data_IF_243637290713
#
_entry.id   IF_243637290713
#
_cell.length_a   1.000
_cell.length_b   1.000
_cell.length_c   1.000
_cell.angle_alpha   90.00
_cell.angle_beta   90.00
_cell.angle_gamma   90.00
#
_symmetry.space_group_name_H-M   'P 1'
#
loop_
_entity.id
_entity.type
_entity.pdbx_description
1 polymer ?
#
# COMPACT_ATOMS: atom_id res chain seq x y z
N UNK A 1 86.33 37.95 -17.43
CA UNK A 1 85.10 38.20 -17.52
C UNK A 1 84.23 36.83 -16.91
N UNK A 2 83.37 36.47 -16.80
CA UNK A 2 82.81 36.89 -15.32
C UNK A 2 82.16 35.69 -14.36
N UNK A 3 82.64 35.97 -12.66
CA UNK A 3 81.84 36.14 -12.40
C UNK A 3 80.75 35.92 -11.64
N UNK A 4 80.33 35.60 -10.52
CA UNK A 4 78.52 35.53 -10.00
C UNK A 4 78.76 33.98 -9.78
N UNK A 5 78.38 33.06 -8.70
CA UNK A 5 78.21 33.98 -6.98
C UNK A 5 76.22 34.34 -6.96
N UNK A 6 75.49 33.40 -6.28
CA UNK A 6 74.20 33.61 -5.64
C UNK A 6 73.48 32.38 -5.41
N UNK A 7 73.73 31.93 -4.45
CA UNK A 7 72.57 32.52 -3.06
C UNK A 7 71.61 32.96 -3.04
N UNK A 8 70.43 32.13 -2.70
CA UNK A 8 69.42 32.21 -2.74
C UNK A 8 67.66 30.99 -2.82
N UNK A 9 67.96 30.93 -1.27
CA UNK A 9 67.17 30.55 -0.26
C UNK A 9 66.05 29.78 -0.52
N UNK A 10 65.94 28.53 0.52
CA UNK A 10 64.97 27.54 0.30
C UNK A 10 63.53 28.20 1.18
N UNK A 11 62.55 28.12 0.57
CA UNK A 11 61.44 28.48 0.85
C UNK A 11 60.54 27.21 1.31
N UNK A 12 60.98 27.23 2.70
CA UNK A 12 59.89 25.99 3.69
C UNK A 12 58.47 26.68 3.51
N UNK A 13 57.69 26.29 2.74
CA UNK A 13 56.09 26.45 2.88
C UNK A 13 55.77 25.29 3.88
N UNK A 14 55.85 26.13 5.41
CA UNK A 14 55.20 25.51 6.26
C UNK A 14 53.56 25.38 6.13
N UNK A 15 53.36 24.31 5.35
CA UNK A 15 51.93 24.46 5.35
C UNK A 15 51.16 23.14 6.20
N UNK A 16 50.72 24.22 7.45
CA UNK A 16 49.66 23.14 8.15
C UNK A 16 48.89 22.51 7.80
N UNK A 17 48.95 21.27 7.07
CA UNK A 17 47.78 20.83 6.85
C UNK A 17 47.02 20.20 7.87
N UNK A 18 46.25 20.73 8.24
CA UNK A 18 45.29 20.42 9.45
C UNK A 18 44.26 19.36 8.54
N UNK A 19 45.01 17.76 8.87
CA UNK A 19 44.18 16.90 8.25
C UNK A 19 43.04 16.55 9.39
N UNK A 20 41.55 17.52 9.05
CA UNK A 20 41.20 17.06 10.08
C UNK A 20 40.36 15.55 9.25
N UNK A 21 41.23 14.44 10.06
CA UNK A 21 40.36 13.52 10.56
C UNK A 21 39.24 13.56 10.94
N UNK A 22 37.74 13.48 10.36
CA UNK A 22 36.62 13.51 10.64
C UNK A 22 36.58 12.01 9.92
N UNK A 23 36.54 10.60 10.25
CA UNK A 23 36.54 9.77 10.42
C UNK A 23 34.61 9.70 10.04
N UNK A 24 34.48 9.42 8.44
CA UNK A 24 33.16 9.65 8.73
C UNK A 24 32.45 8.47 8.88
N UNK A 25 31.68 8.62 10.54
CA UNK A 25 30.60 7.14 10.80
C UNK A 25 30.12 6.96 10.08
N UNK A 26 30.06 5.60 9.31
CA UNK A 26 29.41 5.04 8.68
C UNK A 26 28.02 4.75 9.25
N UNK A 27 26.94 5.39 8.84
CA UNK A 27 25.73 4.77 9.23
C UNK A 27 25.98 3.36 9.55
N UNK A 28 24.97 3.54 10.66
CA UNK A 28 24.98 1.20 11.03
C UNK A 28 23.79 1.19 10.35
N UNK A 29 24.00 -0.12 9.61
CA UNK A 29 23.09 -0.94 9.14
C UNK A 29 21.68 -1.00 9.69
N UNK A 30 20.52 -0.88 9.00
CA UNK A 30 19.22 -0.51 9.89
C UNK A 30 18.14 -1.52 9.00
N UNK A 31 17.16 -2.39 9.80
CA UNK A 31 16.41 -2.93 9.27
C UNK A 31 15.63 -2.38 8.79
N UNK A 32 14.79 -3.17 6.99
CA UNK A 32 13.39 -2.31 7.25
C UNK A 32 12.51 -3.59 6.84
N UNK A 33 11.41 -3.13 6.87
CA UNK A 33 10.00 -4.35 6.51
C UNK A 33 9.62 -3.08 5.35
N UNK A 34 9.71 -4.30 4.14
CA UNK A 34 9.16 -3.80 2.52
C UNK A 34 8.00 -3.72 2.93
N UNK A 35 7.16 -2.42 2.08
CA UNK A 35 5.42 -2.47 2.58
C UNK A 35 4.71 -3.25 1.20
N UNK A 36 5.28 -3.29 0.18
CA UNK A 36 4.77 -3.95 -0.73
C UNK A 36 4.77 -5.75 -0.75
N UNK A 37 6.16 -5.98 -0.47
CA UNK A 37 6.19 -7.51 -0.18
C UNK A 37 6.33 -8.22 1.19
N UNK A 38 6.27 -7.57 1.93
CA UNK A 38 6.54 -8.27 3.09
C UNK A 38 7.70 -8.17 4.03
N UNK A 39 9.01 -8.57 2.57
CA UNK A 39 9.98 -9.12 3.11
C UNK A 39 11.17 -8.03 3.95
N UNK A 40 12.12 -8.34 4.36
CA UNK A 40 12.74 -7.97 6.05
C UNK A 40 14.00 -7.66 4.82
N UNK A 41 14.89 -6.09 5.19
CA UNK A 41 15.90 -5.95 4.08
C UNK A 41 16.42 -5.09 5.05
N UNK A 42 18.12 -5.62 5.69
CA UNK A 42 19.07 -4.58 5.69
C UNK A 42 19.82 -3.74 5.03
N UNK A 43 19.64 -2.63 4.99
CA UNK A 43 20.59 -1.69 4.50
C UNK A 43 20.92 -0.29 5.03
N UNK A 44 21.99 0.07 4.40
CA UNK A 44 22.53 1.31 5.38
C UNK A 44 21.72 2.82 4.52
N UNK A 45 21.21 3.36 5.48
CA UNK A 45 20.24 4.54 5.04
C UNK A 45 21.22 5.77 4.13
N UNK A 46 21.00 6.31 3.34
CA UNK A 46 21.70 7.01 2.50
C UNK A 46 21.92 8.68 3.75
N UNK A 47 22.93 8.76 3.62
CA UNK A 47 23.71 9.78 4.24
C UNK A 47 22.79 11.23 3.58
N UNK A 48 22.41 11.31 2.89
CA UNK A 48 21.91 12.72 2.08
C UNK A 48 20.38 12.55 1.62
N UNK A 49 19.33 11.35 2.40
CA UNK A 49 18.29 11.34 2.12
C UNK A 49 17.73 11.54 0.50
N UNK A 50 18.54 11.45 -0.01
CA UNK A 50 18.70 11.23 -1.56
C UNK A 50 18.90 9.95 -2.21
N UNK A 51 19.07 9.00 -1.31
CA UNK A 51 18.95 7.52 -2.18
C UNK A 51 18.09 6.23 -1.52
N UNK A 52 17.05 6.62 -2.31
CA UNK A 52 16.13 5.20 -2.40
C UNK A 52 16.82 3.88 -1.94
N UNK A 53 16.46 3.37 -1.01
CA UNK A 53 17.37 1.75 -1.03
C UNK A 53 15.77 1.51 -1.51
N UNK A 54 16.36 0.32 -2.60
CA UNK A 54 15.17 -1.29 -3.49
C UNK A 54 14.96 -2.03 -2.48
N UNK A 55 14.07 -2.94 -2.64
CA UNK A 55 13.88 -3.98 -1.91
C UNK A 55 14.41 -4.82 -2.54
N UNK A 56 15.35 -6.07 -2.83
CA UNK A 56 15.88 -6.89 -4.04
C UNK A 56 14.44 -7.64 -3.96
N UNK A 57 13.82 -7.78 -3.34
CA UNK A 57 12.59 -8.98 -3.95
C UNK A 57 11.91 -8.45 -4.60
N UNK A 58 11.26 -7.11 -4.54
CA UNK A 58 9.98 -6.92 -5.48
C UNK A 58 10.31 -5.27 -5.82
N UNK A 59 11.12 -4.93 -5.73
CA UNK A 59 12.52 -3.64 -6.38
C UNK A 59 11.55 -2.51 -5.86
N UNK A 60 10.45 -2.64 -4.95
CA UNK A 60 9.86 -1.42 -4.51
C UNK A 60 10.76 -0.24 -3.38
N UNK A 61 10.57 0.65 -3.01
CA UNK A 61 11.19 1.94 -2.19
C UNK A 61 11.26 1.66 -1.21
N UNK A 62 12.13 1.45 -0.19
CA UNK A 62 11.85 1.29 1.10
C UNK A 62 12.64 2.76 1.28
N UNK A 63 11.83 3.42 2.29
CA UNK A 63 11.44 4.36 3.03
C UNK A 63 11.99 4.40 4.45
N UNK A 64 12.94 5.18 4.99
CA UNK A 64 13.14 5.87 6.35
C UNK A 64 12.33 5.50 7.41
N UNK A 65 11.00 6.22 7.16
CA UNK A 65 9.61 5.73 8.37
C UNK A 65 9.74 4.33 8.66
N UNK A 66 9.79 3.21 7.78
CA UNK A 66 9.97 1.40 7.63
C UNK A 66 10.92 0.90 8.49
N UNK A 67 12.05 1.68 8.48
CA UNK A 67 13.14 1.02 9.53
C UNK A 67 12.49 0.73 11.02
N UNK A 68 12.96 -0.81 10.90
CA UNK A 68 12.69 -1.13 12.39
C UNK A 68 13.44 -0.61 13.22
N UNK A 69 13.26 0.15 14.23
CA UNK A 69 14.79 0.24 15.38
C UNK A 69 14.66 -1.07 16.41
N UNK A 70 15.84 -2.06 15.89
CA UNK A 70 16.33 -2.77 16.80
C UNK A 70 17.01 -1.80 18.27
N UNK A 71 16.18 -2.01 19.33
CA UNK A 71 16.87 -1.55 20.42
C UNK A 71 18.39 -2.43 20.40
N UNK A 72 19.25 -1.71 20.10
CA UNK A 72 20.55 -2.47 20.24
C UNK A 72 20.51 -2.79 21.57
N UNK A 73 20.42 -3.76 22.08
CA UNK A 73 21.10 -4.18 23.23
C UNK A 73 22.65 -4.11 23.05
N UNK A 74 23.23 -3.43 24.06
CA UNK A 74 24.34 -3.42 23.94
C UNK A 74 25.07 -4.64 24.46
N UNK A 75 25.91 -5.14 23.29
CA UNK A 75 27.24 -6.85 23.13
C UNK A 75 27.87 -6.65 24.01
N UNK A 76 27.17 -6.91 25.55
CA UNK A 76 28.42 -7.78 26.47
C UNK A 76 29.65 -7.88 26.03
N UNK A 77 30.51 -8.00 25.96
CA UNK A 77 32.01 -8.66 25.77
C UNK A 77 32.01 -9.21 26.99
N UNK A 78 31.74 -10.75 26.59
CA UNK A 78 31.97 -11.69 27.30
C UNK A 78 33.74 -11.57 27.73
N UNK A 79 34.03 -11.07 28.60
CA UNK A 79 35.68 -11.36 29.26
C UNK A 79 35.27 -12.67 29.64
N UNK A 80 36.11 -14.03 28.75
CA UNK A 80 36.29 -15.21 29.55
C UNK A 80 36.94 -15.55 30.62
N UNK A 81 36.43 -15.91 31.86
CA UNK A 81 37.18 -16.13 32.96
C UNK A 81 36.57 -17.56 33.77
N UNK A 82 37.58 -18.76 33.99
CA UNK A 82 36.74 -19.92 34.23
C UNK A 82 36.17 -20.24 35.68
N UNK A 83 35.37 -21.18 36.01
CA UNK A 83 34.85 -22.01 36.90
C UNK A 83 34.26 -21.33 38.14
N UNK A 84 33.45 -21.59 38.53
CA UNK A 84 32.69 -22.65 39.44
C UNK A 84 31.52 -22.81 39.48
N UNK A 85 31.66 -24.29 39.25
CA UNK A 85 30.35 -24.95 39.91
C UNK A 85 29.90 -24.88 41.41
N UNK A 86 28.57 -24.72 40.71
CA UNK A 86 27.56 -24.85 42.06
C UNK A 86 26.01 -24.71 40.95
N UNK A 87 25.37 -26.07 41.72
CA UNK A 87 24.37 -26.78 42.17
C UNK A 87 22.89 -26.08 41.20
N UNK A 88 22.57 -27.42 40.78
CA UNK A 88 21.09 -28.03 40.49
C UNK A 88 20.03 -27.70 41.73
N UNK A 89 19.10 -26.64 40.97
CA UNK A 89 17.62 -26.73 41.25
C UNK A 89 17.03 -25.84 41.09
N UNK A 90 15.85 -25.63 40.67
CA UNK A 90 14.62 -25.85 40.65
C UNK A 90 13.23 -25.13 39.58
N UNK A 91 12.98 -26.19 39.61
CA UNK A 91 11.43 -25.57 38.82
C UNK A 91 10.97 -25.03 37.64
N UNK A 92 10.75 -25.70 36.75
CA UNK A 92 9.96 -25.67 35.77
C UNK A 92 8.26 -24.70 36.03
N UNK A 93 7.89 -24.06 35.34
CA UNK A 93 6.52 -23.26 35.61
C UNK A 93 6.13 -23.31 34.42
N UNK A 94 5.94 -24.51 33.85
CA UNK A 94 4.95 -24.22 32.90
C UNK A 94 3.64 -24.38 33.22
N UNK A 95 2.33 -23.27 32.49
CA UNK A 95 1.25 -23.38 32.90
C UNK A 95 0.28 -21.83 32.83
N UNK A 96 0.65 -21.28 31.54
CA UNK A 96 -1.08 -20.65 31.23
C UNK A 96 -2.09 -19.99 32.30
N UNK A 97 -2.27 -18.95 31.93
CA UNK A 97 -3.66 -17.88 32.00
C UNK A 97 -3.46 -16.50 31.67
N UNK A 98 -3.69 -16.58 30.38
CA UNK A 98 -4.50 -15.48 30.01
C UNK A 98 -6.58 -15.76 30.43
N UNK A 99 -6.36 -15.02 31.25
CA UNK A 99 -7.87 -14.40 31.10
C UNK A 99 -7.91 -13.11 32.10
N UNK A 100 -8.45 -11.86 31.63
CA UNK A 100 -8.95 -10.79 32.22
C UNK A 100 -8.80 -9.52 31.63
N UNK A 101 -8.55 -9.16 30.55
CA UNK A 101 -8.83 -7.65 29.93
C UNK A 101 -9.66 -7.64 28.85
N UNK A 102 -11.59 -8.35 28.68
CA UNK A 102 -12.38 -7.83 27.72
C UNK A 102 -13.89 -7.74 28.59
N UNK A 103 -14.18 -6.42 28.49
CA UNK A 103 -15.21 -5.77 28.92
C UNK A 103 -15.89 -4.66 28.77
N UNK A 104 -14.56 -3.37 28.13
CA UNK A 104 -14.57 -2.67 27.94
C UNK A 104 -15.28 -2.01 26.81
N UNK A 105 -14.49 -2.86 25.36
CA UNK A 105 -14.57 -2.35 24.77
C UNK A 105 -15.93 -2.58 23.72
N UNK A 106 -16.58 -3.76 24.16
CA UNK A 106 -17.74 -4.03 23.33
C UNK A 106 -18.49 -3.05 23.62
N UNK A 107 -19.09 -2.55 24.34
CA UNK A 107 -20.05 -1.67 25.38
C UNK A 107 -20.50 -0.51 24.55
N UNK A 108 -19.30 0.04 23.39
CA UNK A 108 -19.09 1.80 23.09
C UNK A 108 -19.87 1.26 21.76
N UNK A 109 -18.98 -0.38 21.04
CA UNK A 109 -19.77 -0.42 19.98
C UNK A 109 -21.54 -0.14 19.50
N UNK A 110 -22.14 -1.22 20.72
CA UNK A 110 -23.35 -1.04 20.76
C UNK A 110 -24.16 -0.10 20.79
N UNK A 111 -23.39 0.66 21.61
CA UNK A 111 -23.81 3.02 21.36
C UNK A 111 -23.89 3.12 20.06
N UNK A 112 -22.59 3.27 19.56
CA UNK A 112 -22.65 3.56 18.00
C UNK A 112 -23.48 3.06 17.30
N UNK A 113 -24.36 1.47 17.48
CA UNK A 113 -24.96 0.94 15.95
C UNK A 113 -25.93 1.42 16.80
N UNK A 114 -26.43 1.32 17.69
CA UNK A 114 -28.35 2.31 18.11
C UNK A 114 -27.83 3.63 17.76
N UNK A 115 -27.43 4.49 17.85
CA UNK A 115 -27.37 6.03 17.64
C UNK A 115 -27.53 5.90 15.57
N UNK A 116 -26.56 4.83 15.13
CA UNK A 116 -26.72 4.97 13.67
C UNK A 116 -28.12 4.52 13.31
N UNK A 117 -29.11 3.06 13.54
CA UNK A 117 -29.92 3.27 13.67
C UNK A 117 -30.93 4.02 13.58
N UNK A 118 -31.40 4.74 14.99
CA UNK A 118 -31.35 5.73 15.53
C UNK A 118 -31.69 7.56 14.66
N UNK A 119 -30.51 7.95 14.13
CA UNK A 119 -30.78 8.33 13.29
C UNK A 119 -31.13 7.35 11.47
N UNK A 120 -31.45 6.91 11.12
CA UNK A 120 -31.18 6.15 9.89
C UNK A 120 -33.01 6.48 10.01
N UNK A 121 -33.82 5.34 11.17
CA UNK A 121 -35.04 5.78 11.67
C UNK A 121 -35.86 7.40 11.74
N UNK A 122 -34.46 8.20 12.30
CA UNK A 122 -35.48 9.56 12.01
C UNK A 122 -35.16 10.62 10.87
N UNK A 123 -34.64 9.64 10.07
CA UNK A 123 -34.38 10.70 8.40
C UNK A 123 -35.80 10.15 7.56
N UNK A 124 -35.85 8.34 7.97
CA UNK A 124 -37.09 7.61 7.56
C UNK A 124 -38.32 8.34 7.94
N UNK A 125 -38.86 8.22 9.56
CA UNK A 125 -39.67 9.26 10.16
C UNK A 125 -40.29 10.35 9.75
N UNK A 126 -39.15 11.55 9.89
CA UNK A 126 -39.35 12.56 9.65
C UNK A 126 -39.63 12.99 7.93
N UNK A 127 -39.40 12.38 6.63
CA UNK A 127 -39.39 12.42 5.39
C UNK A 127 -41.49 12.26 5.77
N UNK A 128 -42.62 11.32 6.25
CA UNK A 128 -43.87 11.25 6.41
C UNK A 128 -44.71 12.04 6.91
N UNK A 129 -44.77 13.09 6.96
CA UNK A 129 -45.77 14.04 7.49
C UNK A 129 -45.79 15.35 6.78
N UNK A 130 -46.86 14.73 5.86
CA UNK A 130 -47.23 15.48 4.43
C UNK A 130 -48.45 14.60 3.42
N UNK A 131 -49.55 14.82 4.10
CA UNK A 131 -50.90 14.61 3.29
C UNK A 131 -50.73 13.69 2.17
N UNK A 132 -52.31 12.94 2.57
CA UNK A 132 -52.77 12.14 1.83
C UNK A 132 -53.64 12.89 1.06
N UNK A 133 -53.03 12.78 -0.62
CA UNK A 133 -53.74 12.69 -1.65
C UNK A 133 -53.66 11.66 -2.50
N UNK A 134 -54.78 11.18 -2.77
CA UNK A 134 -54.55 9.63 -3.86
C UNK A 134 -54.67 10.21 -5.14
N UNK A 135 -53.50 10.01 -5.41
CA UNK A 135 -52.96 9.80 -7.26
C UNK A 135 -52.47 8.01 -6.92
N UNK A 136 -53.41 7.43 -8.16
CA UNK A 136 -52.29 6.09 -8.18
C UNK A 136 -51.49 6.75 -9.73
N UNK A 137 -50.17 7.01 -8.88
CA UNK A 137 -49.08 6.94 -10.05
C UNK A 137 -48.13 6.47 -9.49
N UNK A 138 -48.14 5.15 -9.97
CA UNK A 138 -47.13 4.22 -10.06
C UNK A 138 -45.68 5.06 -10.91
N UNK A 139 -45.47 5.84 -10.20
CA UNK A 139 -43.78 6.49 -10.66
C UNK A 139 -42.67 4.63 -10.30
N UNK A 140 -42.98 3.98 -11.37
CA UNK A 140 -41.66 3.85 -11.98
C UNK A 140 -40.67 4.75 -12.42
N UNK A 141 -39.78 4.85 -11.55
CA UNK A 141 -38.53 5.60 -11.67
C UNK A 141 -38.17 4.58 -12.63
N UNK A 142 -38.83 4.29 -13.77
CA UNK A 142 -37.99 4.26 -15.16
C UNK A 142 -36.70 5.32 -15.24
N UNK A 143 -35.34 4.79 -14.59
CA UNK A 143 -34.26 4.62 -14.64
C UNK A 143 -33.98 3.98 -16.08
N UNK A 144 -34.39 4.57 -17.10
CA UNK A 144 -34.34 4.11 -18.58
C UNK A 144 -32.35 3.76 -18.61
N UNK A 145 -32.17 2.70 -17.69
CA UNK A 145 -31.03 2.59 -18.01
C UNK A 145 -30.72 1.63 -18.86
N UNK A 146 -31.22 1.95 -20.39
CA UNK A 146 -30.89 0.85 -21.36
C UNK A 146 -29.70 0.28 -21.49
N UNK A 147 -29.14 -0.49 -20.30
CA UNK A 147 -27.96 -1.51 -20.88
C UNK A 147 -28.94 -2.80 -21.40
N UNK A 148 -27.92 -3.16 -22.56
CA UNK A 148 -28.37 -4.33 -23.22
C UNK A 148 -27.79 -5.92 -22.11
N UNK A 149 -29.17 -7.08 -22.06
CA UNK A 149 -29.21 -7.84 -21.38
C UNK A 149 -27.83 -8.70 -21.69
N UNK A 150 -26.95 -8.48 -22.72
CA UNK A 150 -25.49 -8.64 -23.19
C UNK A 150 -24.79 -8.07 -24.33
N UNK A 151 -23.64 -8.29 -23.98
CA UNK A 151 -22.45 -7.48 -24.75
C UNK A 151 -21.68 -8.16 -25.76
N UNK A 152 -21.70 -8.05 -26.54
CA UNK A 152 -20.09 -9.31 -27.46
C UNK A 152 -19.17 -8.55 -26.81
N UNK A 153 -17.98 -9.49 -26.49
CA UNK A 153 -16.69 -8.82 -26.46
C UNK A 153 -15.88 -9.59 -27.58
N UNK A 154 -14.83 -8.56 -28.19
CA UNK A 154 -13.69 -8.81 -29.22
C UNK A 154 -13.14 -10.06 -28.69
N UNK A 155 -12.37 -9.14 -26.82
CA UNK A 155 -11.83 -9.62 -27.33
C UNK A 155 -11.65 -11.08 -26.45
N UNK A 156 -12.63 -11.58 -25.58
CA UNK A 156 -12.82 -12.78 -25.12
C UNK A 156 -13.86 -13.53 -26.67
N UNK A 157 -14.17 -13.13 -27.96
CA UNK A 157 -15.10 -14.38 -28.61
C UNK A 157 -16.48 -14.36 -28.17
N UNK A 158 -16.60 -14.11 -27.11
CA UNK A 158 -18.00 -14.43 -26.70
C UNK A 158 -19.17 -12.55 -26.58
N UNK A 159 -20.01 -13.69 -26.07
CA UNK A 159 -21.29 -12.42 -25.18
C UNK A 159 -21.01 -12.76 -24.14
N UNK A 160 -21.11 -11.59 -23.02
CA UNK A 160 -21.14 -11.42 -21.65
C UNK A 160 -22.35 -10.68 -20.95
N UNK A 161 -23.34 -11.50 -20.04
CA UNK A 161 -24.37 -11.26 -19.71
C UNK A 161 -24.31 -9.84 -18.76
N UNK A 162 -25.51 -8.82 -18.69
CA UNK A 162 -25.70 -8.20 -17.53
C UNK A 162 -25.76 -8.55 -16.36
N UNK A 163 -25.16 -8.21 -15.13
CA UNK A 163 -25.69 -8.42 -13.61
C UNK A 163 -26.53 -7.64 -13.00
N UNK A 164 -27.34 -7.95 -12.86
CA UNK A 164 -28.18 -6.96 -12.13
C UNK A 164 -27.86 -6.07 -10.49
N UNK A 165 -27.38 -7.61 -10.13
CA UNK A 165 -26.57 -7.11 -8.81
C UNK A 165 -25.80 -6.53 -8.14
N UNK A 166 -24.62 -6.66 -9.14
CA UNK A 166 -23.88 -5.67 -9.36
C UNK A 166 -23.41 -4.35 -10.37
N UNK A 167 -24.64 -4.39 -11.16
CA UNK A 167 -24.88 -3.65 -12.24
C UNK A 167 -23.90 -3.23 -12.84
N UNK A 168 -22.76 -4.32 -13.44
CA UNK A 168 -21.87 -4.83 -14.41
C UNK A 168 -22.17 -5.69 -15.07
N UNK A 169 -21.35 -5.96 -16.61
CA UNK A 169 -21.25 -7.34 -17.34
C UNK A 169 -20.67 -8.08 -15.82
N UNK A 170 -20.85 -9.45 -16.37
CA UNK A 170 -19.59 -10.28 -15.68
C UNK A 170 -19.54 -11.32 -16.14
N UNK A 171 -17.63 -11.61 -16.58
CA UNK A 171 -17.45 -12.77 -17.38
C UNK A 171 -16.73 -13.50 -16.57
N UNK A 172 -17.74 -14.95 -16.25
CA UNK A 172 -17.26 -15.96 -15.05
C UNK A 172 -16.14 -16.49 -15.57
N UNK A 173 -14.95 -16.54 -16.74
CA UNK A 173 -14.29 -17.64 -16.59
C UNK A 173 -12.51 -16.74 -16.89
N UNK A 174 -12.92 -15.06 -16.64
CA UNK A 174 -12.00 -14.75 -16.72
C UNK A 174 -11.56 -14.14 -15.22
N UNK A 175 -13.10 -13.97 -14.60
CA UNK A 175 -13.38 -13.46 -13.39
C UNK A 175 -13.13 -11.87 -13.07
N UNK A 176 -14.01 -11.44 -14.11
CA UNK A 176 -13.88 -10.04 -14.67
C UNK A 176 -14.98 -8.98 -14.58
N UNK A 177 -15.51 -8.39 -13.80
CA UNK A 177 -16.63 -7.44 -13.98
C UNK A 177 -16.44 -6.15 -14.30
N UNK A 178 -16.76 -5.62 -15.52
CA UNK A 178 -16.98 -4.08 -16.26
C UNK A 178 -18.15 -3.41 -16.64
N UNK A 179 -18.13 -2.12 -16.77
CA UNK A 179 -19.00 -1.87 -17.30
C UNK A 179 -18.42 -0.42 -18.16
N UNK A 180 -19.51 0.08 -18.76
CA UNK A 180 -19.34 1.70 -19.31
C UNK A 180 -19.44 2.87 -18.35
N UNK A 181 -18.43 3.27 -17.82
CA UNK A 181 -18.45 4.16 -17.27
C UNK A 181 -19.09 5.41 -17.84
N UNK A 182 -20.19 6.06 -18.00
CA UNK A 182 -20.72 7.50 -18.84
C UNK A 182 -20.96 8.65 -17.98
N UNK A 183 -19.93 9.22 -16.57
CA UNK A 183 -19.83 9.83 -16.24
C UNK A 183 -18.44 11.04 -16.45
N UNK A 184 -17.02 9.47 -16.88
CA UNK A 184 -16.46 9.83 -17.92
C UNK A 184 -16.87 10.92 -19.18
N UNK A 185 -15.73 11.92 -19.22
CA UNK A 185 -15.88 12.37 -20.81
C UNK A 185 -14.39 12.23 -21.69
N UNK A 186 -14.02 11.17 -22.33
CA UNK A 186 -15.24 10.27 -23.22
C UNK A 186 -15.78 9.16 -22.31
N UNK A 187 -16.98 8.56 -22.54
CA UNK A 187 -17.05 7.19 -21.51
C UNK A 187 -15.78 6.54 -21.78
N UNK A 188 -15.33 5.59 -20.10
CA UNK A 188 -14.37 4.74 -20.37
C UNK A 188 -15.06 3.82 -19.72
N UNK A 189 -14.44 2.10 -20.33
CA UNK A 189 -14.37 1.00 -19.47
C UNK A 189 -13.86 1.08 -18.29
N UNK A 190 -14.65 0.48 -17.40
CA UNK A 190 -13.89 1.06 -15.96
C UNK A 190 -14.40 -1.39 -15.88
N UNK A 191 -12.94 -1.92 -15.18
CA UNK A 191 -13.05 -3.33 -15.04
C UNK A 191 -12.63 -4.02 -13.44
N UNK A 192 -13.07 -4.67 -13.07
CA UNK A 192 -12.58 -5.29 -11.90
C UNK A 192 -12.14 -6.49 -11.80
N UNK A 193 -11.22 -7.14 -12.23
CA UNK A 193 -10.49 -8.50 -12.33
C UNK A 193 -10.46 -8.82 -10.96
N UNK A 194 -10.94 -10.17 -10.19
CA UNK A 194 -10.73 -10.26 -8.78
C UNK A 194 -9.41 -10.73 -8.48
N UNK A 195 -8.71 -11.25 -9.10
CA UNK A 195 -7.72 -11.51 -8.60
C UNK A 195 -6.38 -10.71 -8.22
N UNK A 196 -6.60 -9.39 -9.38
CA UNK A 196 -5.75 -8.62 -9.28
C UNK A 196 -6.36 -6.99 -8.39
N UNK A 197 -7.68 -6.66 -8.84
CA UNK A 197 -8.42 -5.73 -8.03
C UNK A 197 -8.54 -5.91 -6.71
N UNK A 198 -9.11 -7.13 -6.08
CA UNK A 198 -9.28 -7.22 -4.74
C UNK A 198 -8.06 -7.14 -4.02
N UNK A 199 -6.80 -7.15 -4.37
CA UNK A 199 -5.52 -6.60 -3.69
C UNK A 199 -5.76 -5.56 -3.48
N UNK A 200 -6.63 -4.45 -3.88
CA UNK A 200 -6.66 -2.89 -3.30
C UNK A 200 -7.65 -2.27 -2.77
N UNK A 201 -7.85 -3.57 -1.87
CA UNK A 201 -9.53 -4.02 -1.11
C UNK A 201 -10.91 -3.25 -1.34
N UNK A 202 -11.15 -1.94 -0.97
CA UNK A 202 -12.79 -1.10 -1.63
C UNK A 202 -12.20 -0.39 -2.82
N UNK A 203 -10.72 -0.18 -3.19
CA UNK A 203 -10.79 0.11 -4.40
C UNK A 203 -9.70 -1.12 -5.43
N UNK A 204 -10.11 -0.36 -6.69
CA UNK A 204 -9.20 -1.50 -7.49
C UNK A 204 -10.06 -1.55 -8.97
N UNK A 205 -10.78 -0.81 -9.03
CA UNK A 205 -11.27 -0.81 -10.29
C UNK A 205 -9.78 0.07 -11.36
N UNK A 206 -10.22 -1.21 -12.44
CA UNK A 206 -9.09 -0.83 -13.46
C UNK A 206 -9.69 -0.42 -15.12
N UNK A 207 -8.04 0.35 -15.59
CA UNK A 207 -8.74 0.85 -16.73
C UNK A 207 -7.61 1.05 -17.69
N UNK A 208 -8.01 0.75 -18.76
CA UNK A 208 -7.04 0.44 -19.87
C UNK A 208 -6.84 1.78 -20.87
N UNK A 209 -5.11 2.67 -20.29
CA UNK A 209 -4.72 3.49 -21.68
C UNK A 209 -4.20 3.22 -22.79
N UNK A 210 -5.10 3.30 -24.05
CA UNK A 210 -4.80 3.32 -25.10
C UNK A 210 -3.56 3.69 -25.80
N UNK A 211 -3.15 5.30 -25.20
CA UNK A 211 -1.98 5.60 -25.85
C UNK A 211 -0.88 5.08 -25.19
N UNK A 212 -1.07 5.12 -23.93
CA UNK A 212 0.04 4.39 -23.14
C UNK A 212 0.38 3.27 -23.18
N UNK A 213 -0.75 2.35 -23.65
CA UNK A 213 -1.02 0.73 -24.28
C UNK A 213 -0.52 0.08 -22.92
N UNK A 214 -0.99 0.56 -21.69
CA UNK A 214 -0.97 0.36 -20.20
C UNK A 214 -2.22 -0.04 -19.15
N UNK A 215 -2.29 -0.77 -18.25
CA UNK A 215 -3.52 -0.66 -17.46
C UNK A 215 -3.06 0.49 -16.41
N UNK A 216 -3.82 1.15 -15.82
CA UNK A 216 -4.13 2.03 -14.55
C UNK A 216 -5.04 1.26 -13.81
N UNK A 217 -4.76 1.25 -12.13
CA UNK A 217 -5.65 0.77 -11.79
C UNK A 217 -5.88 1.67 -10.01
N UNK A 218 -7.01 1.84 -9.46
CA UNK A 218 -7.22 2.95 -8.80
C UNK A 218 -6.87 2.43 -7.42
N UNK A 219 -5.73 2.92 -6.17
CA UNK A 219 -5.21 2.99 -5.31
C UNK A 219 -6.23 3.86 -4.04
N UNK A 220 -6.96 4.59 -4.26
CA UNK A 220 -7.56 5.89 -3.49
C UNK A 220 -8.80 6.30 -4.48
N UNK A 221 -9.66 7.44 -3.75
CA UNK A 221 -10.58 7.51 -4.55
C UNK A 221 -10.40 8.76 -5.70
N UNK A 222 -9.38 9.40 -5.42
CA UNK A 222 -8.85 9.96 -6.68
C UNK A 222 -7.58 9.60 -7.41
N UNK A 223 -7.14 8.42 -6.92
CA UNK A 223 -5.62 7.89 -6.94
C UNK A 223 -5.27 6.61 -7.90
N UNK A 224 -5.23 7.08 -8.84
CA UNK A 224 -4.63 5.85 -9.71
C UNK A 224 -3.31 5.62 -10.26
N UNK A 225 -2.86 4.64 -10.19
CA UNK A 225 -1.26 3.98 -10.42
C UNK A 225 -1.06 3.34 -11.56
N UNK A 226 -0.03 3.52 -12.08
CA UNK A 226 -0.14 2.58 -13.57
C UNK A 226 0.28 0.78 -12.79
N UNK A 227 -0.74 -0.09 -13.00
CA UNK A 227 -0.70 -1.03 -13.02
C UNK A 227 0.91 -1.78 -13.19
N UNK A 228 1.89 -2.38 -11.93
CA UNK A 228 3.16 -2.88 -12.48
C UNK A 228 2.94 -4.26 -13.28
N UNK A 229 3.55 -3.74 -14.07
CA UNK A 229 3.92 -5.68 -15.38
C UNK A 229 4.55 -6.49 -14.13
N UNK A 230 3.57 -8.10 -14.47
CA UNK A 230 3.90 -8.71 -13.71
C UNK A 230 3.23 -9.74 -14.30
N UNK A 231 3.02 -11.60 -13.39
CA UNK A 231 2.52 -12.66 -13.76
C UNK A 231 0.72 -12.21 -14.46
N UNK A 232 0.06 -11.26 -13.68
CA UNK A 232 -1.10 -10.47 -13.83
C UNK A 232 -1.63 -10.29 -14.66
N UNK A 233 -0.49 -9.31 -15.77
CA UNK A 233 -1.28 -8.97 -16.71
C UNK A 233 -1.57 -9.52 -17.76
N UNK A 234 -0.66 -10.88 -18.04
CA UNK A 234 -1.07 -11.87 -18.98
C UNK A 234 -2.60 -12.02 -19.65
N UNK A 235 -3.24 -11.93 -18.63
CA UNK A 235 -4.58 -12.66 -18.70
C UNK A 235 -5.46 -11.28 -18.78
N UNK A 236 -5.44 -10.33 -18.31
CA UNK A 236 -5.90 -9.13 -18.71
C UNK A 236 -6.18 -8.59 -19.80
N UNK A 237 -7.62 -8.38 -20.16
CA UNK A 237 -8.26 -8.00 -21.22
C UNK A 237 -9.04 -6.57 -21.14
N UNK A 238 -9.34 -5.92 -22.36
CA UNK A 238 -9.71 -4.69 -22.80
C UNK A 238 -10.98 -4.76 -23.86
N UNK A 239 -11.73 -3.74 -23.63
CA UNK A 239 -12.67 -3.53 -25.23
C UNK A 239 -11.93 -2.56 -25.67
N UNK A 240 -12.09 -2.78 -27.04
CA UNK A 240 -11.31 -2.39 -27.90
C UNK A 240 -12.38 -0.67 -28.38
#
# INVERSE_FOLDING_TARGET
MLLGSHLGQQNQSGGTTIVNNYAQQQPAAQLYDCPYCGSRVTGVPSQNGLSSLSCPNCGGVLQQNNAVFQQQQPAQQFIQSPAFAGDYNARAVQSNRNQGRSCLATVIGFVMVAVIIACILFFLFRGNAGSNQGYSNTTNYNYSDSHEDSIYVPALERYVDWNNEYDSYYDRETDCYFFLNQEMNPPIWQYWFEEVSSRYGDYGWMEWDDDERCWYIQEGANSWVKLPESEYTNYLWHMD
#
